data_IF_916280770251
#
_entry.id   IF_916280770251
#
_cell.length_a   1.000
_cell.length_b   1.000
_cell.length_c   1.000
_cell.angle_alpha   90.00
_cell.angle_beta   90.00
_cell.angle_gamma   90.00
#
_symmetry.space_group_name_H-M   'P 1'
#
loop_
_entity.id
_entity.type
_entity.pdbx_description
1 polymer ?
#
# COMPACT_ATOMS: atom_id res chain seq x y z
N UNK A 1 -31.56 -48.37 16.72
CA UNK A 1 -31.41 -47.10 16.50
C UNK A 1 -30.68 -46.33 16.53
N UNK A 2 -31.32 -45.31 14.93
CA UNK A 2 -31.43 -43.84 14.68
C UNK A 2 -30.96 -43.05 15.67
N UNK A 3 -30.56 -42.06 15.30
CA UNK A 3 -30.40 -41.18 14.36
C UNK A 3 -28.53 -40.34 14.00
N UNK A 4 -28.04 -40.23 12.73
CA UNK A 4 -28.38 -38.93 12.19
C UNK A 4 -28.05 -37.61 12.73
N UNK A 5 -26.86 -37.24 13.09
CA UNK A 5 -26.33 -35.27 12.73
C UNK A 5 -25.59 -35.03 12.07
N UNK A 6 -25.29 -34.64 11.02
CA UNK A 6 -25.05 -34.11 9.53
C UNK A 6 -25.10 -33.05 10.56
N UNK A 7 -23.85 -32.55 10.62
CA UNK A 7 -23.26 -30.78 11.48
C UNK A 7 -22.22 -30.73 10.63
N UNK A 8 -22.36 -29.81 9.30
CA UNK A 8 -21.46 -28.62 8.93
C UNK A 8 -19.97 -28.86 9.73
N UNK A 9 -18.72 -28.87 8.79
CA UNK A 9 -17.72 -28.25 9.21
C UNK A 9 -17.74 -26.81 8.42
N UNK A 10 -18.03 -26.32 9.44
CA UNK A 10 -17.35 -24.86 9.33
C UNK A 10 -15.87 -24.19 8.50
N UNK A 11 -15.94 -24.58 7.29
CA UNK A 11 -14.34 -24.57 7.15
C UNK A 11 -14.54 -22.64 6.79
N UNK A 12 -13.93 -21.89 7.66
CA UNK A 12 -13.77 -20.46 7.86
C UNK A 12 -13.94 -19.70 6.30
N UNK A 13 -14.71 -18.84 6.00
CA UNK A 13 -15.19 -18.06 4.78
C UNK A 13 -13.09 -17.81 4.23
N UNK A 14 -13.11 -18.74 3.12
CA UNK A 14 -12.34 -18.43 2.39
C UNK A 14 -11.99 -16.69 2.54
N UNK A 15 -11.03 -16.39 2.87
CA UNK A 15 -10.70 -14.79 2.61
C UNK A 15 -10.89 -14.48 1.45
N UNK A 16 -11.20 -13.88 0.48
CA UNK A 16 -11.48 -13.23 -0.64
C UNK A 16 -10.25 -12.77 -0.67
N UNK A 17 -9.20 -13.04 -0.84
CA UNK A 17 -7.84 -12.71 -1.02
C UNK A 17 -8.20 -12.59 -2.65
N UNK A 18 -8.57 -11.48 -3.02
CA UNK A 18 -8.22 -10.99 -4.48
C UNK A 18 -6.78 -11.39 -5.09
N UNK A 19 -7.05 -12.17 -6.27
CA UNK A 19 -5.79 -12.88 -6.70
C UNK A 19 -4.52 -11.95 -6.56
N UNK A 20 -3.53 -12.10 -5.67
CA UNK A 20 -2.91 -11.12 -5.54
C UNK A 20 -2.18 -10.88 -6.79
N UNK A 21 -1.49 -9.85 -6.98
CA UNK A 21 -1.04 -9.50 -8.37
C UNK A 21 -0.56 -11.18 -9.49
N UNK A 22 -1.50 -11.37 -10.27
CA UNK A 22 -1.51 -12.62 -10.65
C UNK A 22 -1.22 -12.16 -11.82
N UNK A 23 -0.32 -12.12 -12.48
CA UNK A 23 0.16 -11.91 -14.33
C UNK A 23 -0.95 -12.09 -15.00
N UNK A 24 -1.97 -11.28 -15.70
CA UNK A 24 -2.70 -11.83 -16.78
C UNK A 24 -1.55 -10.22 -17.63
N UNK A 25 -1.61 -11.07 -18.51
CA UNK A 25 -0.29 -10.30 -19.84
C UNK A 25 -1.83 -9.27 -20.36
N UNK A 26 -2.55 -8.57 -19.52
CA UNK A 26 -3.49 -7.65 -20.51
C UNK A 26 -3.25 -6.63 -20.31
N UNK A 27 -3.32 -5.82 -21.63
CA UNK A 27 -3.12 -4.09 -21.59
C UNK A 27 -1.79 -3.70 -20.95
N UNK A 28 -0.57 -4.35 -21.04
CA UNK A 28 0.66 -3.48 -20.95
C UNK A 28 0.94 -2.50 -21.59
N UNK A 29 0.32 -2.76 -22.61
CA UNK A 29 0.65 -0.88 -23.95
C UNK A 29 -0.25 0.37 -23.23
N UNK A 30 -0.73 0.23 -22.09
CA UNK A 30 -1.62 1.44 -21.54
C UNK A 30 -0.99 2.28 -21.22
N UNK A 31 -0.84 3.79 -21.93
CA UNK A 31 0.07 4.65 -21.59
C UNK A 31 0.34 5.42 -20.42
N UNK A 32 -1.06 5.21 -19.16
CA UNK A 32 -0.90 5.12 -18.29
C UNK A 32 -0.24 4.58 -16.70
N UNK A 33 0.46 3.46 -17.66
CA UNK A 33 1.20 2.26 -17.00
C UNK A 33 2.37 2.65 -16.74
N UNK A 34 3.00 3.17 -15.50
CA UNK A 34 4.40 2.89 -15.25
C UNK A 34 5.19 1.77 -15.06
N UNK A 35 6.01 1.54 -14.98
CA UNK A 35 6.81 0.07 -14.71
C UNK A 35 7.65 0.51 -13.22
N UNK A 36 6.93 -0.31 -12.35
CA UNK A 36 7.80 -0.33 -10.65
C UNK A 36 8.55 -1.55 -10.66
N UNK A 37 9.76 -0.87 -9.85
CA UNK A 37 10.52 -1.83 -9.55
C UNK A 37 10.74 -1.79 -7.95
N UNK A 38 10.29 -2.79 -7.17
CA UNK A 38 10.42 -2.72 -5.57
C UNK A 38 11.84 -2.40 -5.06
N UNK A 39 11.99 -1.48 -4.25
CA UNK A 39 13.06 -1.23 -3.57
C UNK A 39 13.78 -2.93 -3.02
N UNK A 40 14.94 -2.78 -2.79
CA UNK A 40 16.09 -4.15 -2.75
C UNK A 40 15.41 -5.15 -1.72
N UNK A 41 14.79 -3.79 -0.21
CA UNK A 41 14.30 -4.09 1.49
C UNK A 41 13.33 -5.28 0.95
N UNK A 42 12.41 -4.88 -0.37
CA UNK A 42 11.39 -5.43 -0.32
C UNK A 42 10.99 -6.99 -0.63
N UNK A 43 12.81 -7.15 -1.67
CA UNK A 43 13.08 -8.69 -2.58
C UNK A 43 12.63 -9.61 -1.29
N UNK A 44 13.26 -9.66 -0.20
CA UNK A 44 13.48 -10.81 0.08
C UNK A 44 12.53 -11.26 1.46
N UNK A 45 11.59 -10.05 2.01
CA UNK A 45 10.33 -10.33 2.72
C UNK A 45 9.02 -10.74 2.18
N UNK A 46 9.10 -9.70 0.64
CA UNK A 46 7.57 -9.99 -0.02
C UNK A 46 7.95 -11.19 -0.95
N UNK A 47 6.89 -11.78 -1.06
CA UNK A 47 6.62 -13.24 -2.10
C UNK A 47 6.71 -12.43 -3.39
N UNK A 48 7.19 -12.39 -4.34
CA UNK A 48 7.66 -12.22 -5.64
C UNK A 48 6.35 -11.92 -6.83
N UNK A 49 5.34 -12.75 -6.24
CA UNK A 49 3.58 -12.84 -6.46
C UNK A 49 2.82 -11.64 -6.29
N UNK A 50 3.75 -11.37 -5.22
CA UNK A 50 2.46 -10.10 -4.36
C UNK A 50 3.42 -8.39 -4.96
N UNK A 51 4.45 -8.31 -5.40
CA UNK A 51 5.23 -7.63 -5.93
C UNK A 51 4.27 -6.70 -6.93
N UNK A 52 3.59 -5.51 -7.14
CA UNK A 52 3.28 -4.92 -8.06
C UNK A 52 4.34 -4.70 -9.08
N UNK A 53 4.25 -4.52 -10.31
CA UNK A 53 4.91 -4.69 -12.10
C UNK A 53 4.78 -3.28 -11.91
N UNK A 54 3.51 -2.70 -12.17
CA UNK A 54 3.40 -1.61 -13.09
C UNK A 54 2.58 -0.68 -11.68
N UNK A 55 2.59 0.94 -11.95
CA UNK A 55 1.57 1.84 -11.01
C UNK A 55 1.48 2.96 -11.99
N UNK A 56 0.19 3.62 -11.52
CA UNK A 56 -0.24 4.74 -11.98
C UNK A 56 0.40 5.87 -11.40
N UNK A 57 0.12 7.17 -12.23
CA UNK A 57 0.73 8.58 -11.33
C UNK A 57 -0.32 9.25 -11.07
N UNK A 58 -1.19 9.12 -10.02
CA UNK A 58 -2.06 9.69 -9.38
C UNK A 58 -1.30 10.70 -8.01
N UNK A 59 -0.42 10.65 -7.34
CA UNK A 59 0.02 11.23 -6.42
C UNK A 59 1.32 12.33 -6.68
N UNK A 60 1.35 13.53 -6.51
CA UNK A 60 2.56 14.28 -6.73
C UNK A 60 3.50 13.58 -5.86
N UNK A 61 4.64 12.81 -6.63
CA UNK A 61 5.93 12.23 -5.56
C UNK A 61 7.17 12.67 -6.08
N UNK A 62 8.19 13.15 -5.13
CA UNK A 62 8.29 12.95 -3.86
C UNK A 62 7.43 13.82 -3.03
N UNK A 63 7.15 13.20 -1.98
CA UNK A 63 6.62 14.50 -0.70
C UNK A 63 7.63 14.74 0.18
N UNK A 64 7.41 16.11 0.92
CA UNK A 64 8.50 16.79 1.53
C UNK A 64 8.70 15.76 2.85
N UNK A 65 9.78 16.04 3.08
CA UNK A 65 9.97 15.22 4.75
C UNK A 65 10.33 16.94 5.55
N UNK A 66 9.60 17.08 6.58
CA UNK A 66 9.79 18.08 7.33
C UNK A 66 10.10 18.08 8.79
N UNK A 67 11.23 18.82 9.19
CA UNK A 67 11.78 18.39 10.67
C UNK A 67 11.14 18.99 10.98
N UNK A 68 10.49 18.54 12.58
CA UNK A 68 9.92 18.95 13.27
C UNK A 68 10.82 19.67 15.13
N UNK A 69 10.99 20.54 14.51
CA UNK A 69 11.88 21.07 15.78
C UNK A 69 10.96 21.34 17.28
N UNK A 70 10.18 21.91 17.25
CA UNK A 70 8.97 22.19 18.60
C UNK A 70 8.09 21.16 19.39
N UNK A 71 8.03 20.35 18.94
CA UNK A 71 7.27 18.63 19.49
C UNK A 71 8.16 18.29 21.13
N UNK A 72 9.14 18.54 20.75
CA UNK A 72 10.02 18.29 22.06
C UNK A 72 10.20 19.46 23.34
N UNK A 73 9.16 20.50 23.03
CA UNK A 73 9.00 21.86 23.74
C UNK A 73 7.74 21.64 24.54
N UNK A 74 6.76 21.29 23.43
CA UNK A 74 5.77 21.40 23.76
C UNK A 74 4.89 20.04 24.17
N UNK A 75 5.69 18.71 23.83
CA UNK A 75 5.30 17.20 24.80
C UNK A 75 6.19 17.46 25.96
N UNK A 76 5.94 17.37 27.47
CA UNK A 76 6.51 16.52 28.21
C UNK A 76 7.51 15.47 28.52
N UNK A 77 8.02 15.21 26.88
CA UNK A 77 9.05 14.14 26.41
C UNK A 77 10.87 15.12 26.48
N UNK A 78 10.48 16.61 26.82
CA UNK A 78 11.64 17.08 27.08
C UNK A 78 12.52 16.11 28.24
N UNK A 79 12.48 15.61 29.01
CA UNK A 79 13.22 14.56 30.26
C UNK A 79 13.45 13.81 29.71
N UNK A 80 12.41 12.67 28.77
CA UNK A 80 12.43 11.56 28.37
C UNK A 80 13.48 11.06 27.07
N UNK A 81 12.79 12.03 26.16
CA UNK A 81 14.13 12.16 25.01
C UNK A 81 15.31 12.43 24.69
N UNK A 82 16.29 11.68 24.32
CA UNK A 82 18.05 12.30 24.15
C UNK A 82 17.71 13.61 23.03
N UNK A 83 18.55 14.26 23.66
CA UNK A 83 18.80 15.54 22.60
C UNK A 83 19.32 15.41 21.51
N UNK A 84 19.99 14.04 21.15
CA UNK A 84 20.37 13.80 19.71
C UNK A 84 19.53 13.47 18.88
N UNK A 85 18.22 13.16 19.52
CA UNK A 85 16.58 12.51 18.26
C UNK A 85 16.90 13.75 17.81
N UNK A 86 16.32 13.48 16.10
CA UNK A 86 15.68 14.33 15.36
C UNK A 86 14.69 13.74 14.77
N UNK A 87 13.14 14.37 14.93
CA UNK A 87 11.94 14.11 14.80
C UNK A 87 11.89 14.73 13.58
N UNK A 88 11.55 13.93 12.61
CA UNK A 88 10.83 14.05 11.37
C UNK A 88 9.59 14.06 10.50
N UNK A 89 8.86 14.52 10.31
CA UNK A 89 7.66 13.78 9.31
C UNK A 89 7.14 14.00 8.42
N UNK A 90 7.38 12.95 7.61
CA UNK A 90 7.16 12.66 5.85
C UNK A 90 5.11 12.98 5.86
N UNK A 91 5.28 14.42 4.68
CA UNK A 91 4.26 14.76 4.53
C UNK A 91 3.36 14.10 3.24
N UNK A 92 3.20 13.00 3.94
CA UNK A 92 2.02 11.81 2.57
C UNK A 92 0.66 12.86 2.52
N UNK A 93 0.58 14.08 3.17
CA UNK A 93 -0.74 14.50 2.68
C UNK A 93 -0.54 15.79 1.61
N UNK A 94 0.71 16.16 1.10
CA UNK A 94 1.04 16.95 0.15
C UNK A 94 1.08 16.16 -1.32
N UNK A 95 0.27 15.07 -1.56
CA UNK A 95 0.59 14.15 -3.18
C UNK A 95 -0.43 14.94 -3.94
N UNK A 96 -1.09 16.40 -4.00
CA UNK A 96 -1.63 17.13 -4.90
C UNK A 96 -2.85 16.53 -4.76
N UNK A 97 -4.09 15.64 -3.86
CA UNK A 97 -5.28 15.17 -3.96
C UNK A 97 -5.65 15.12 -2.30
N UNK A 98 -7.33 15.52 -3.04
CA UNK A 98 -7.92 15.58 -2.08
C UNK A 98 -8.53 14.80 -0.72
N UNK A 99 -8.42 13.56 -1.64
CA UNK A 99 -8.43 11.84 -0.21
C UNK A 99 -7.09 11.66 0.60
N UNK A 100 -6.22 12.57 0.95
CA UNK A 100 -5.10 11.78 1.41
C UNK A 100 -4.39 11.63 1.09
N UNK A 101 -2.47 11.58 1.01
CA UNK A 101 -1.95 10.84 -0.24
C UNK A 101 -1.49 9.51 0.61
N UNK A 102 -1.63 8.88 1.79
CA UNK A 102 -1.74 7.29 2.04
C UNK A 102 -3.21 6.37 1.41
N UNK A 103 -3.65 7.20 0.73
CA UNK A 103 -4.69 6.48 0.21
C UNK A 103 -4.66 6.53 -1.19
N UNK A 104 -3.98 7.59 -2.05
CA UNK A 104 -3.74 7.54 -3.64
C UNK A 104 -2.38 6.59 -3.21
N UNK A 105 -1.59 6.63 -2.64
CA UNK A 105 -0.40 6.10 -2.72
C UNK A 105 -0.68 4.17 -3.13
N UNK A 106 -1.66 3.86 -2.43
CA UNK A 106 -1.85 2.48 -2.48
C UNK A 106 -3.35 2.45 -3.93
N UNK A 107 -4.09 3.28 -4.21
CA UNK A 107 -4.69 3.04 -5.67
C UNK A 107 -3.93 3.42 -6.77
N UNK A 108 -2.30 3.90 -6.55
CA UNK A 108 -1.85 3.28 -8.17
C UNK A 108 -1.28 2.35 -8.51
N UNK A 109 -1.30 1.20 -7.11
CA UNK A 109 -1.56 0.01 -7.52
C UNK A 109 -2.31 -0.78 -8.10
N UNK A 110 -3.38 -0.47 -7.17
CA UNK A 110 -4.54 -1.14 -7.32
C UNK A 110 -5.18 -1.17 -8.96
N UNK A 111 -4.94 0.72 -9.00
CA UNK A 111 -5.70 0.93 -10.78
C UNK A 111 -5.05 0.26 -11.85
N UNK A 112 -3.34 0.25 -11.31
CA UNK A 112 -2.66 -0.24 -12.67
C UNK A 112 -3.23 -1.94 -12.69
N UNK A 113 -3.10 -2.66 -11.93
CA UNK A 113 -3.42 -3.97 -11.36
C UNK A 113 -5.15 -4.09 -12.45
N UNK A 114 -5.92 -3.19 -12.30
CA UNK A 114 -7.35 -3.63 -12.71
C UNK A 114 -7.06 -2.73 -14.48
N UNK A 115 -6.00 -2.23 -14.59
CA UNK A 115 -6.15 -1.64 -16.07
C UNK A 115 -5.30 -2.35 -16.76
N UNK A 116 -4.52 -3.53 -16.14
CA UNK A 116 -4.00 -5.15 -16.58
C UNK A 116 -5.11 -5.92 -16.87
N UNK A 117 -5.53 -5.81 -16.01
CA UNK A 117 -7.06 -7.43 -16.07
C UNK A 117 -8.21 -6.25 -16.49
N UNK A 118 -8.14 -5.35 -17.58
CA UNK A 118 -8.98 -4.47 -18.26
C UNK A 118 -10.30 -5.15 -17.67
N UNK A 119 -10.73 -4.36 -16.18
CA UNK A 119 -11.70 -4.20 -15.52
C UNK A 119 -12.20 -2.62 -15.90
N UNK A 120 -13.58 -2.25 -16.23
CA UNK A 120 -14.43 -1.22 -16.76
C UNK A 120 -15.01 -0.72 -15.38
N UNK A 121 -15.89 0.48 -15.53
CA UNK A 121 -16.03 1.23 -14.30
C UNK A 121 -17.90 0.44 -13.84
#
# INVERSE_FOLDING_TARGET
KKELMDGAGLSAPKERFCPGPGGVDGNESDPRLIKYEAPWFCAESVCSRAVPKYRLRLAMTPTPIHPWHDVTAGLKMSEEVPKDVVISVKRDDMTGSTLGGNKIRKLEFLLADALCQKCDA
#
